data_IF_068629240263
#
_entry.id   IF_068629240263
#
_cell.length_a   1.000
_cell.length_b   1.000
_cell.length_c   1.000
_cell.angle_alpha   90.00
_cell.angle_beta   90.00
_cell.angle_gamma   90.00
#
_symmetry.space_group_name_H-M   'P 1'
#
loop_
_entity.id
_entity.type
_entity.pdbx_description
1 polymer ?
#
# COMPACT_ATOMS: atom_id res chain seq x y z
N UNK A 1 -1.07 25.30 -6.72
CA UNK A 1 -0.03 25.04 -6.22
C UNK A 1 -0.22 23.24 -6.84
N UNK A 2 0.94 23.35 -7.02
CA UNK A 2 1.54 22.18 -7.99
C UNK A 2 1.72 20.67 -7.23
N UNK A 3 1.50 19.92 -7.57
CA UNK A 3 2.11 18.54 -6.94
C UNK A 3 3.34 18.01 -8.17
N UNK A 4 3.59 18.78 -8.67
CA UNK A 4 5.21 18.10 -9.56
C UNK A 4 5.70 17.51 -8.74
N UNK A 5 6.28 18.13 -7.61
CA UNK A 5 7.30 17.63 -7.18
C UNK A 5 7.34 16.61 -6.02
N UNK A 6 6.17 16.17 -5.74
CA UNK A 6 5.73 15.25 -4.51
C UNK A 6 5.45 14.39 -5.30
N UNK A 7 6.15 12.85 -4.26
CA UNK A 7 5.67 11.77 -4.60
C UNK A 7 4.47 11.31 -4.12
N UNK A 8 3.79 10.99 -5.17
CA UNK A 8 2.44 10.11 -4.74
C UNK A 8 2.23 9.14 -4.94
N UNK A 9 1.59 8.29 -4.28
CA UNK A 9 1.45 6.83 -4.22
C UNK A 9 0.13 6.32 -3.89
N UNK A 10 -0.53 5.06 -4.05
CA UNK A 10 -1.54 4.34 -3.32
C UNK A 10 -1.54 3.08 -3.66
N UNK A 11 -2.19 2.46 -3.09
CA UNK A 11 -2.08 1.48 -2.56
C UNK A 11 -3.78 0.67 -2.62
N UNK A 12 -3.79 -0.51 -3.45
CA UNK A 12 -5.07 -0.86 -2.99
C UNK A 12 -4.10 -2.26 -2.16
N UNK A 13 -5.27 -2.91 -0.92
CA UNK A 13 -4.74 -3.85 -0.17
C UNK A 13 -5.68 -4.87 0.09
N UNK A 14 -5.62 -6.25 0.32
CA UNK A 14 -6.31 -6.92 1.15
C UNK A 14 -5.34 -7.60 1.82
N UNK A 15 -5.80 -8.79 2.86
CA UNK A 15 -4.62 -9.67 3.78
C UNK A 15 -3.98 -10.53 2.80
N UNK A 16 -4.54 -10.94 1.16
CA UNK A 16 -3.40 -11.40 0.31
C UNK A 16 -2.66 -11.27 -0.49
N UNK A 17 -3.01 -9.67 -1.10
CA UNK A 17 -2.46 -9.36 -2.16
C UNK A 17 -2.50 -7.23 -1.92
N UNK A 18 -1.47 -6.76 -2.31
CA UNK A 18 -1.44 -5.20 -2.76
C UNK A 18 -1.00 -5.42 -4.31
N UNK A 19 -1.68 -4.03 -4.73
CA UNK A 19 -1.53 -3.82 -5.82
C UNK A 19 -0.80 -2.28 -5.54
N UNK A 20 0.42 -1.80 -6.23
CA UNK A 20 1.00 -0.26 -5.47
C UNK A 20 1.31 0.62 -7.22
N UNK A 21 0.79 1.39 -6.90
CA UNK A 21 0.56 2.93 -7.78
C UNK A 21 1.24 4.00 -8.02
N UNK A 22 1.74 4.51 -8.50
CA UNK A 22 2.49 5.93 -7.57
C UNK A 22 2.97 6.23 -9.59
N UNK A 23 3.84 7.61 -8.98
CA UNK A 23 4.41 8.66 -10.02
C UNK A 23 5.98 8.42 -10.28
N UNK A 24 6.10 7.62 -11.24
CA UNK A 24 7.72 7.23 -11.57
C UNK A 24 8.73 8.23 -11.48
N UNK A 25 8.27 9.42 -12.16
CA UNK A 25 9.52 10.57 -11.85
C UNK A 25 8.63 11.51 -11.45
N UNK A 26 9.71 12.72 -11.34
CA UNK A 26 9.37 13.97 -10.32
C UNK A 26 8.70 14.84 -12.19
N UNK A 27 7.95 15.29 -11.64
CA UNK A 27 7.47 16.18 -12.61
C UNK A 27 6.44 16.04 -13.34
N UNK A 28 6.18 14.63 -13.60
CA UNK A 28 5.22 13.75 -14.49
C UNK A 28 3.68 13.43 -13.05
N UNK A 29 2.21 13.66 -13.83
CA UNK A 29 1.28 13.41 -13.14
C UNK A 29 0.72 12.17 -13.51
N UNK A 30 1.49 11.65 -14.53
CA UNK A 30 0.78 10.28 -14.52
C UNK A 30 1.07 8.68 -13.90
N UNK A 31 0.15 8.27 -13.36
CA UNK A 31 0.24 7.05 -12.37
C UNK A 31 0.42 6.08 -13.02
N UNK A 32 1.27 4.96 -12.37
CA UNK A 32 1.44 3.77 -13.28
C UNK A 32 1.20 2.98 -12.15
N UNK A 33 1.36 1.21 -12.85
CA UNK A 33 1.33 0.33 -12.15
C UNK A 33 2.57 -0.15 -11.40
N UNK A 34 3.23 0.08 -9.96
CA UNK A 34 4.51 -0.22 -9.79
C UNK A 34 5.04 -1.61 -9.68
N UNK A 35 4.09 -2.11 -8.88
CA UNK A 35 4.11 -4.01 -8.59
C UNK A 35 2.87 -4.57 -7.83
N UNK A 36 3.56 -5.77 -7.42
CA UNK A 36 2.15 -6.66 -6.97
C UNK A 36 3.00 -6.71 -5.96
N UNK A 37 2.52 -7.43 -4.15
CA UNK A 37 2.87 -7.77 -3.55
C UNK A 37 2.04 -9.00 -3.11
N UNK A 38 2.45 -9.87 -2.85
CA UNK A 38 1.57 -11.12 -1.85
C UNK A 38 1.97 -11.43 -0.72
N UNK A 39 0.83 -11.63 -0.02
CA UNK A 39 0.82 -12.20 1.60
C UNK A 39 1.09 -13.39 1.26
N UNK A 40 2.21 -14.61 1.53
CA UNK A 40 1.89 -16.15 1.53
C UNK A 40 1.28 -16.40 2.71
N UNK A 41 1.68 -15.48 3.60
CA UNK A 41 0.94 -16.13 5.24
C UNK A 41 -0.68 -16.44 5.44
N UNK A 42 -0.95 -15.67 4.51
CA UNK A 42 -2.72 -15.44 4.49
C UNK A 42 -3.16 -16.68 4.17
N UNK A 43 -3.07 -18.12 3.54
CA UNK A 43 -3.36 -19.05 2.98
C UNK A 43 -2.73 -20.31 3.90
N UNK A 44 -2.21 -20.10 4.92
CA UNK A 44 -1.22 -21.09 5.25
C UNK A 44 -2.75 -21.82 6.33
N UNK A 45 -2.70 -22.95 6.45
CA UNK A 45 -3.54 -23.74 7.36
C UNK A 45 -3.40 -24.37 8.50
N UNK A 46 -1.89 -24.39 8.76
CA UNK A 46 -1.09 -25.05 10.27
C UNK A 46 -1.73 -24.52 11.34
N UNK A 47 -0.79 -25.57 11.84
CA UNK A 47 -1.00 -25.25 13.80
C UNK A 47 -1.41 -24.04 14.36
N UNK A 48 -2.73 -23.66 14.87
CA UNK A 48 -3.08 -22.33 15.39
C UNK A 48 -2.35 -21.41 15.89
N UNK A 49 -1.68 -21.83 17.18
CA UNK A 49 -0.73 -21.26 17.92
C UNK A 49 0.54 -20.61 16.96
N UNK A 50 1.18 -22.30 16.18
CA UNK A 50 2.06 -21.40 15.45
C UNK A 50 2.17 -20.78 14.17
N UNK A 51 0.27 -20.59 13.92
CA UNK A 51 0.26 -20.12 12.88
C UNK A 51 -0.12 -18.47 12.85
N UNK A 52 -0.46 -18.22 14.46
CA UNK A 52 -0.16 -16.67 15.01
C UNK A 52 0.64 -16.15 14.62
N UNK A 53 2.01 -16.33 15.64
CA UNK A 53 3.26 -16.01 15.22
C UNK A 53 3.99 -16.10 13.76
N UNK A 54 3.62 -16.39 13.07
CA UNK A 54 4.08 -16.77 11.82
C UNK A 54 3.12 -15.58 10.43
N UNK A 55 2.01 -15.63 11.06
CA UNK A 55 0.97 -14.02 10.46
C UNK A 55 1.42 -13.30 10.68
N UNK A 56 2.38 -12.84 12.52
CA UNK A 56 2.31 -11.37 12.62
C UNK A 56 3.99 -11.39 11.70
N UNK A 57 4.38 -11.92 11.60
CA UNK A 57 6.00 -11.49 10.71
C UNK A 57 5.67 -11.84 9.50
N UNK A 58 4.86 -12.15 8.78
CA UNK A 58 4.74 -12.41 7.35
C UNK A 58 3.92 -11.07 7.06
N UNK A 59 3.03 -10.67 8.04
CA UNK A 59 2.24 -9.31 7.66
C UNK A 59 3.02 -8.26 7.56
N UNK A 60 4.35 -8.59 8.75
CA UNK A 60 5.42 -7.07 8.65
C UNK A 60 6.38 -7.27 7.33
N UNK A 61 6.66 -8.65 6.92
CA UNK A 61 7.37 -9.01 5.96
C UNK A 61 6.41 -8.16 4.63
N UNK A 62 5.13 -8.63 4.50
CA UNK A 62 4.47 -8.21 3.58
C UNK A 62 4.14 -6.22 3.55
N UNK A 63 4.37 -6.03 4.87
CA UNK A 63 4.34 -4.21 4.53
C UNK A 63 5.62 -3.77 3.89
N UNK A 64 6.67 -4.16 4.81
CA UNK A 64 7.86 -3.65 4.65
C UNK A 64 8.25 -3.99 2.69
N UNK A 65 7.90 -5.04 2.38
CA UNK A 65 7.83 -5.30 0.81
C UNK A 65 6.99 -3.96 -0.15
N UNK A 66 5.85 -3.64 0.44
CA UNK A 66 4.99 -2.83 -0.39
C UNK A 66 5.73 -1.65 -0.03
N UNK A 67 6.12 -0.92 1.00
CA UNK A 67 6.66 0.24 0.97
C UNK A 67 7.99 -0.05 0.66
N UNK A 68 8.67 -0.92 0.47
CA UNK A 68 9.80 -0.93 -0.84
C UNK A 68 9.72 -0.41 -1.85
N UNK A 69 8.40 -0.72 -2.31
CA UNK A 69 8.21 -0.28 -3.82
C UNK A 69 8.30 1.69 -3.97
N UNK A 70 7.87 2.09 -2.53
CA UNK A 70 8.06 3.52 -2.59
C UNK A 70 8.52 3.70 -1.33
N UNK A 71 10.18 4.27 -2.16
CA UNK A 71 10.86 4.87 -1.13
C UNK A 71 11.04 6.23 -0.87
N UNK A 72 10.39 7.18 -1.16
CA UNK A 72 10.48 8.17 -0.90
C UNK A 72 8.75 8.54 -1.04
N UNK A 73 8.32 8.73 0.37
CA UNK A 73 6.52 8.83 -0.24
C UNK A 73 5.62 10.27 0.47
N UNK A 74 5.60 11.54 -0.41
CA UNK A 74 5.04 12.84 -0.03
C UNK A 74 3.81 12.53 0.41
N UNK A 75 2.90 11.80 -0.14
CA UNK A 75 1.26 11.30 -0.22
C UNK A 75 1.25 9.97 -0.51
N UNK A 76 0.35 9.09 0.64
CA UNK A 76 -0.05 7.72 0.19
C UNK A 76 -1.48 8.03 0.19
N UNK A 77 -2.11 6.92 -0.84
CA UNK A 77 -3.76 6.99 -0.50
C UNK A 77 -4.04 5.69 -0.64
N UNK A 78 -4.67 4.43 0.87
CA UNK A 78 -4.66 3.52 0.55
C UNK A 78 -6.28 3.02 0.83
N UNK A 79 -6.48 2.10 0.01
CA UNK A 79 -7.78 1.42 -0.25
C UNK A 79 -8.10 0.43 -0.23
N UNK A 80 -8.83 -0.54 0.30
CA UNK A 80 -8.61 -1.88 0.15
C UNK A 80 -10.04 -2.56 0.85
N UNK A 81 -10.15 -3.80 1.19
CA UNK A 81 -11.40 -4.24 1.54
C UNK A 81 -11.74 -4.65 3.00
N UNK A 82 -10.78 -3.94 4.08
CA UNK A 82 -11.22 -3.50 5.49
C UNK A 82 -9.89 -2.90 6.36
N UNK A 83 -9.87 -3.99 7.16
CA UNK A 83 -8.75 -3.46 8.60
C UNK A 83 -7.15 -3.36 8.10
N UNK A 84 -7.07 -4.37 7.35
CA UNK A 84 -5.66 -4.14 6.97
C UNK A 84 -4.95 -2.69 6.23
N UNK A 85 -5.89 -1.81 5.62
CA UNK A 85 -5.15 -0.09 5.49
C UNK A 85 -5.00 0.09 6.84
N UNK A 86 -5.42 0.24 7.38
CA UNK A 86 -5.21 0.90 9.17
C UNK A 86 -4.01 -0.23 9.37
N UNK A 87 -3.98 -1.25 9.59
CA UNK A 87 -2.45 -1.76 10.01
C UNK A 87 -1.10 -1.04 9.31
N UNK A 88 -1.58 -1.06 7.75
CA UNK A 88 -0.25 -0.76 7.21
C UNK A 88 -0.17 0.42 7.47
N UNK A 89 -1.14 1.77 7.50
CA UNK A 89 -0.94 3.19 7.83
C UNK A 89 -0.33 3.24 9.39
N UNK A 90 -0.46 2.13 10.05
CA UNK A 90 0.01 2.24 11.62
C UNK A 90 1.10 2.18 11.60
N UNK A 91 1.96 0.79 10.33
CA UNK A 91 3.14 0.75 9.90
C UNK A 91 4.13 2.22 9.37
N UNK A 92 3.53 2.29 8.94
CA UNK A 92 4.26 3.84 8.26
C UNK A 92 4.47 5.00 9.31
N UNK A 93 3.77 4.89 9.77
CA UNK A 93 3.50 5.69 11.02
C UNK A 93 4.58 5.31 12.33
N UNK A 94 4.98 4.58 12.13
CA UNK A 94 6.14 3.92 13.53
C UNK A 94 7.35 3.66 12.47
N UNK A 95 7.54 3.78 11.09
CA UNK A 95 9.00 4.03 10.36
C UNK A 95 9.06 5.04 10.10
N UNK A 96 10.52 5.22 10.39
CA UNK A 96 11.16 6.21 11.02
C UNK A 96 11.38 7.22 9.53
N UNK A 97 10.91 6.36 8.59
CA UNK A 97 11.31 6.47 7.16
C UNK A 97 10.44 7.29 6.53
N UNK A 98 9.16 6.60 6.83
CA UNK A 98 7.75 7.22 6.39
C UNK A 98 7.04 7.90 7.50
N UNK A 99 7.39 8.18 8.47
CA UNK A 99 7.00 8.84 9.55
C UNK A 99 5.95 10.46 9.24
N UNK A 100 6.49 10.77 8.30
CA UNK A 100 5.52 12.26 7.75
C UNK A 100 5.24 11.85 6.78
N UNK A 101 4.83 10.98 6.11
CA UNK A 101 4.37 11.17 4.54
C UNK A 101 2.71 11.02 5.17
N UNK A 102 1.75 11.82 4.44
CA UNK A 102 0.62 11.92 4.56
C UNK A 102 0.00 10.66 4.51
N UNK A 103 -0.61 9.94 5.07
CA UNK A 103 -1.89 9.07 4.55
C UNK A 103 -3.22 9.15 4.64
N UNK A 104 -3.81 8.53 3.97
CA UNK A 104 -5.36 8.56 3.78
C UNK A 104 -5.84 7.42 3.41
N UNK A 105 -6.92 7.04 4.28
CA UNK A 105 -7.64 5.71 4.14
C UNK A 105 -8.91 6.00 3.10
N UNK A 106 -9.14 4.95 2.21
CA UNK A 106 -10.74 4.37 2.30
C UNK A 106 -11.10 3.15 2.05
N UNK A 107 -12.21 2.54 1.89
CA UNK A 107 -12.59 1.58 1.49
C UNK A 107 -12.99 0.97 0.10
N UNK A 108 -12.90 0.05 -0.36
CA UNK A 108 -13.24 -0.36 -1.92
C UNK A 108 -12.91 -1.90 -2.21
N UNK A 109 -14.05 -2.07 -2.74
CA UNK A 109 -13.91 -3.64 -3.24
C UNK A 109 -12.50 -4.00 -4.10
N UNK A 110 -12.47 -5.37 -4.28
CA UNK A 110 -11.46 -5.58 -5.22
C UNK A 110 -11.90 -5.13 -6.47
N UNK A 111 -10.63 -4.66 -7.40
CA UNK A 111 -10.77 -4.03 -9.02
C UNK A 111 -9.50 -4.23 -9.33
N UNK A 112 -9.48 -4.30 -11.04
CA UNK A 112 -8.75 -4.62 -11.88
C UNK A 112 -7.19 -3.63 -11.66
N UNK A 113 -6.27 -3.63 -12.03
CA UNK A 113 -5.43 -2.78 -12.24
C UNK A 113 -5.36 -1.68 -12.53
N UNK A 114 -5.92 -1.40 -13.57
CA UNK A 114 -6.24 -0.52 -14.49
C UNK A 114 -7.20 0.22 -13.46
N UNK A 115 -8.61 -0.17 -12.80
CA UNK A 115 -9.65 0.41 -12.40
C UNK A 115 -8.50 0.91 -10.98
N UNK A 116 -7.62 -0.02 -10.32
CA UNK A 116 -7.09 0.61 -9.08
C UNK A 116 -5.98 2.33 -8.95
N UNK A 117 -5.75 2.25 -10.83
CA UNK A 117 -4.62 3.41 -11.44
C UNK A 117 -5.52 4.08 -11.63
N UNK A 118 -6.62 4.46 -11.85
CA UNK A 118 -7.38 5.41 -11.96
C UNK A 118 -8.18 5.97 -10.99
N UNK A 119 -8.47 5.29 -9.94
CA UNK A 119 -8.95 5.22 -8.71
C UNK A 119 -7.91 5.86 -7.78
N UNK A 120 -7.03 6.06 -8.04
CA UNK A 120 -5.88 6.63 -7.12
C UNK A 120 -5.35 7.87 -7.68
N UNK A 121 -5.21 7.50 -9.33
CA UNK A 121 -5.40 9.07 -9.71
C UNK A 121 -6.08 9.98 -9.83
N UNK A 122 -7.58 9.46 -9.35
CA UNK A 122 -8.65 10.41 -9.02
C UNK A 122 -8.50 11.21 -8.19
N UNK A 123 -8.01 10.40 -6.54
CA UNK A 123 -7.88 10.48 -5.89
C UNK A 123 -7.19 11.92 -5.71
N UNK A 124 -6.28 11.84 -6.58
CA UNK A 124 -5.17 13.38 -6.41
C UNK A 124 -5.37 14.23 -7.25
N UNK A 125 -6.34 14.22 -7.91
CA UNK A 125 -6.37 15.14 -8.85
C UNK A 125 -7.85 15.88 -8.57
#
# INVERSE_FOLDING_TARGET
MSNKNKKLFGVWMDTHNATIVGTEDHGTEEFKILGHVANPGADNNSNENHLHNQEIALTHKFFKEIASKMPNIDEIHITGTGQIQQQFIKYLAETPQYKNALATESTSNKMSDENIKDYIEKHFN
#
